data_IF_495784203599
#
_entry.id   IF_495784203599
#
_cell.length_a   1.000
_cell.length_b   1.000
_cell.length_c   1.000
_cell.angle_alpha   90.00
_cell.angle_beta   90.00
_cell.angle_gamma   90.00
#
_symmetry.space_group_name_H-M   'P 1'
#
loop_
_entity.id
_entity.type
_entity.pdbx_description
1 polymer ?
#
# COMPACT_ATOMS: atom_id res chain seq x y z
N UNK A 1 -6.50 -1.56 0.10
CA UNK A 1 -6.28 -0.87 -0.82
C UNK A 1 -5.74 -1.09 -2.25
N UNK A 2 -4.94 -2.22 -2.23
CA UNK A 2 -4.23 -2.67 -3.41
C UNK A 2 -5.18 -3.73 -4.61
N UNK A 3 -5.39 -4.53 -3.30
CA UNK A 3 -6.64 -4.96 -4.68
C UNK A 3 -7.64 -4.71 -5.22
N UNK A 4 -8.47 -3.36 -4.42
CA UNK A 4 -9.66 -2.44 -5.20
C UNK A 4 -8.25 -1.57 -6.39
N UNK A 5 -7.85 -1.23 -5.89
CA UNK A 5 -6.81 -0.50 -6.93
C UNK A 5 -6.54 -1.64 -8.62
N UNK A 6 -6.22 -2.78 -8.59
CA UNK A 6 -5.68 -3.74 -9.20
C UNK A 6 -7.52 -4.06 -9.66
N UNK A 7 -8.55 -4.06 -9.30
CA UNK A 7 -9.62 -4.51 -9.90
C UNK A 7 -9.44 -4.22 -11.82
N UNK A 8 -10.03 -5.04 -12.30
CA UNK A 8 -10.48 -5.03 -13.80
C UNK A 8 -11.36 -4.81 -13.78
N UNK A 9 -11.96 -4.42 -15.08
CA UNK A 9 -13.09 -4.10 -15.84
C UNK A 9 -13.37 -5.45 -16.58
N UNK A 10 -14.76 -6.02 -16.12
CA UNK A 10 -15.31 -7.28 -16.92
C UNK A 10 -16.72 -6.70 -17.33
N UNK A 11 -17.45 -5.99 -17.05
CA UNK A 11 -18.40 -5.62 -17.73
C UNK A 11 -19.01 -4.25 -17.00
N UNK A 12 -19.76 -3.68 -17.76
CA UNK A 12 -20.86 -1.98 -17.45
C UNK A 12 -22.28 -2.43 -17.43
N UNK A 13 -23.18 -1.58 -16.53
CA UNK A 13 -24.42 -1.53 -17.01
C UNK A 13 -24.82 -0.37 -17.52
N UNK A 14 -26.01 -0.21 -18.36
CA UNK A 14 -26.10 1.25 -18.86
C UNK A 14 -27.85 1.12 -18.55
N UNK A 15 -28.22 2.14 -18.01
CA UNK A 15 -29.83 2.88 -18.13
C UNK A 15 -29.90 3.33 -18.93
N UNK A 16 -31.19 2.77 -19.57
CA UNK A 16 -31.72 3.23 -20.99
C UNK A 16 -32.69 4.83 -20.62
N UNK A 17 -32.57 5.48 -19.38
CA UNK A 17 -33.33 6.22 -18.61
C UNK A 17 -32.68 7.33 -17.85
N UNK A 18 -31.13 6.94 -18.03
CA UNK A 18 -30.37 8.18 -17.27
C UNK A 18 -28.93 8.03 -18.02
N UNK A 19 -28.11 9.05 -17.29
CA UNK A 19 -26.73 8.84 -17.74
C UNK A 19 -25.73 7.88 -17.05
N UNK A 20 -26.54 7.68 -16.06
CA UNK A 20 -26.33 6.22 -14.83
C UNK A 20 -25.39 4.65 -15.56
N UNK A 21 -24.81 4.70 -15.32
CA UNK A 21 -23.72 3.60 -15.24
C UNK A 21 -23.04 2.91 -13.98
N UNK A 22 -22.92 1.62 -13.86
CA UNK A 22 -22.21 0.90 -13.04
C UNK A 22 -21.22 -0.20 -13.31
N UNK A 23 -20.02 -0.32 -12.76
CA UNK A 23 -19.00 -1.34 -12.95
C UNK A 23 -19.20 -2.42 -12.53
N UNK A 24 -18.44 -3.39 -13.26
CA UNK A 24 -18.71 -5.14 -12.63
C UNK A 24 -17.07 -5.58 -12.70
N UNK A 25 -16.67 -5.71 -11.08
CA UNK A 25 -16.96 -5.24 -10.33
C UNK A 25 -16.91 -3.98 -9.80
N UNK A 26 -18.07 -3.93 -8.97
CA UNK A 26 -18.26 -2.42 -8.42
C UNK A 26 -17.06 -1.88 -7.82
N UNK A 27 -17.05 -0.24 -8.20
CA UNK A 27 -15.66 0.41 -7.75
C UNK A 27 -14.38 -0.14 -8.38
N UNK A 28 -14.41 -0.53 -9.63
CA UNK A 28 -13.38 -0.41 -10.65
C UNK A 28 -13.21 0.84 -11.29
N UNK A 29 -11.14 1.19 -10.76
CA UNK A 29 -10.87 2.81 -10.87
C UNK A 29 -10.16 1.74 -12.83
N UNK A 30 -9.95 2.96 -13.84
CA UNK A 30 -10.08 2.68 -15.23
C UNK A 30 -8.44 3.54 -15.33
N UNK A 31 -8.57 4.50 -15.10
CA UNK A 31 -7.83 5.60 -15.30
C UNK A 31 -6.35 5.32 -15.07
N UNK A 32 -5.16 6.11 -15.68
CA UNK A 32 -3.87 5.82 -15.11
C UNK A 32 -3.60 6.34 -13.54
N UNK A 33 -2.43 5.21 -12.93
CA UNK A 33 -2.42 5.75 -11.57
C UNK A 33 -0.75 6.01 -11.35
N UNK A 34 -0.47 6.98 -10.64
CA UNK A 34 0.75 7.36 -10.16
C UNK A 34 0.44 6.93 -8.74
N UNK A 35 1.67 6.87 -7.80
CA UNK A 35 1.77 6.42 -6.09
C UNK A 35 2.87 7.86 -6.01
N UNK A 36 2.86 8.44 -5.18
CA UNK A 36 3.34 9.61 -5.01
C UNK A 36 4.28 9.68 -3.21
N UNK A 37 5.56 9.23 -3.62
CA UNK A 37 6.18 9.25 -2.00
C UNK A 37 7.18 10.00 -1.50
N UNK A 38 7.75 10.32 -0.56
CA UNK A 38 8.44 11.18 -0.32
C UNK A 38 9.43 10.34 1.21
N UNK A 39 10.73 11.09 1.69
CA UNK A 39 11.91 10.92 2.29
C UNK A 39 10.38 10.39 4.19
N UNK A 40 9.58 10.66 4.35
CA UNK A 40 8.39 10.47 5.39
C UNK A 40 7.44 9.46 5.06
N UNK A 41 7.38 8.83 3.87
CA UNK A 41 6.70 7.90 4.20
C UNK A 41 7.57 6.50 4.62
N UNK A 42 6.88 6.35 5.22
CA UNK A 42 7.40 5.10 6.80
C UNK A 42 6.69 3.86 6.96
N UNK A 43 7.19 2.67 7.43
CA UNK A 43 6.30 1.77 7.64
C UNK A 43 5.78 1.26 6.29
N UNK A 44 4.26 0.93 6.80
CA UNK A 44 3.41 0.71 5.51
C UNK A 44 3.45 1.65 4.98
N UNK A 45 3.89 2.66 4.56
CA UNK A 45 4.33 3.54 3.30
C UNK A 45 5.56 3.51 2.69
N UNK A 46 6.01 2.58 3.08
CA UNK A 46 7.51 1.86 2.09
C UNK A 46 6.71 0.68 1.93
N UNK A 47 6.11 -0.24 2.19
CA UNK A 47 5.46 -1.47 1.73
C UNK A 47 4.80 -1.24 0.57
N UNK A 48 3.94 -0.28 0.80
CA UNK A 48 2.73 0.32 -0.14
C UNK A 48 2.99 0.76 -1.47
N UNK A 49 4.17 1.52 -1.72
CA UNK A 49 4.54 1.97 -3.08
C UNK A 49 5.05 0.74 -3.65
N UNK A 50 5.96 -0.19 -2.83
CA UNK A 50 6.90 -1.42 -3.50
C UNK A 50 5.25 -2.26 -3.90
N UNK A 51 4.52 -2.72 -3.29
CA UNK A 51 3.27 -3.73 -3.68
C UNK A 51 2.68 -2.84 -5.12
N UNK A 52 2.60 -1.31 -4.75
CA UNK A 52 1.84 -0.82 -6.20
C UNK A 52 3.18 -0.92 -7.14
N UNK A 53 4.11 -0.99 -7.30
CA UNK A 53 4.88 -0.66 -8.46
C UNK A 53 4.80 -2.35 -8.77
N UNK A 54 4.96 -2.92 -7.86
CA UNK A 54 4.81 -4.62 -8.00
C UNK A 54 3.64 -5.56 -8.51
N UNK A 55 2.31 -4.92 -7.95
CA UNK A 55 1.09 -5.14 -8.92
C UNK A 55 1.05 -4.52 -10.31
N UNK A 56 1.83 -3.95 -10.73
CA UNK A 56 1.91 -2.88 -12.33
C UNK A 56 0.87 -2.12 -11.95
N UNK A 57 0.71 -1.23 -10.85
CA UNK A 57 -0.74 -0.60 -11.26
C UNK A 57 -0.25 1.24 -11.95
N UNK A 58 0.99 1.57 -11.55
CA UNK A 58 1.83 2.49 -11.99
C UNK A 58 3.02 3.07 -11.40
N UNK A 59 3.75 4.40 -12.55
CA UNK A 59 4.78 4.36 -11.46
C UNK A 59 4.78 5.13 -10.12
N UNK A 60 6.61 5.40 -9.75
CA UNK A 60 6.41 5.70 -8.81
C UNK A 60 7.12 7.26 -9.28
N UNK A 61 6.57 8.41 -7.84
CA UNK A 61 6.85 9.73 -8.35
C UNK A 61 7.52 10.01 -6.82
N UNK A 62 8.92 11.16 -7.20
CA UNK A 62 8.73 11.50 -5.53
C UNK A 62 10.43 11.05 -5.00
N UNK A 63 10.59 11.21 -3.59
CA UNK A 63 11.93 10.67 -3.60
C UNK A 63 11.56 9.55 -2.56
N UNK A 64 13.18 8.88 -2.63
CA UNK A 64 12.96 7.48 -1.59
C UNK A 64 12.51 7.63 -0.49
N UNK A 65 11.52 7.01 -0.25
CA UNK A 65 10.69 6.23 1.36
C UNK A 65 11.66 6.25 2.15
N UNK A 66 11.61 6.16 3.70
CA UNK A 66 12.15 6.15 5.19
C UNK A 66 13.45 4.87 5.12
N UNK A 67 12.42 3.61 4.49
CA UNK A 67 13.00 2.15 4.47
C UNK A 67 13.20 1.25 5.63
N UNK A 68 12.24 1.83 6.63
CA UNK A 68 12.13 1.17 8.28
C UNK A 68 10.73 0.75 7.95
N UNK A 69 10.89 -0.81 7.54
CA UNK A 69 9.62 -1.69 7.87
C UNK A 69 9.82 -3.10 8.63
N UNK A 70 10.76 -2.87 9.79
CA UNK A 70 10.95 -3.48 10.84
C UNK A 70 9.86 -3.35 12.06
N UNK A 71 8.94 -3.96 11.96
CA UNK A 71 8.09 -4.31 12.83
C UNK A 71 8.08 -4.08 14.52
N UNK A 72 7.70 -3.07 15.60
CA UNK A 72 8.40 -2.52 16.40
C UNK A 72 7.11 -2.71 17.70
N UNK A 73 7.59 -3.58 19.10
CA UNK A 73 6.40 -3.69 19.96
C UNK A 73 7.11 -2.50 20.98
N UNK A 74 5.99 -1.82 21.98
CA UNK A 74 6.25 -1.06 23.10
C UNK A 74 6.04 -2.32 23.90
N UNK A 75 7.17 -2.30 24.23
CA UNK A 75 7.18 -3.10 26.01
C UNK A 75 7.28 -2.34 27.14
N UNK A 76 6.77 -0.84 27.03
CA UNK A 76 7.00 -0.45 28.52
C UNK A 76 5.68 -0.67 29.30
N UNK A 77 5.41 0.40 30.21
CA UNK A 77 6.34 1.26 30.68
C UNK A 77 7.40 0.80 31.68
N UNK A 78 8.33 1.19 31.52
CA UNK A 78 9.74 1.05 32.53
C UNK A 78 9.38 1.46 33.77
N UNK A 79 10.50 1.59 34.61
CA UNK A 79 10.20 1.57 35.91
C UNK A 79 10.03 3.66 36.27
N UNK A 80 10.68 3.78 35.56
CA UNK A 80 10.88 6.02 35.76
C UNK A 80 9.63 6.03 34.16
N UNK A 81 9.13 5.49 33.47
CA UNK A 81 8.13 5.89 32.65
C UNK A 81 8.20 5.67 31.56
N UNK A 82 9.29 4.95 31.27
CA UNK A 82 9.90 5.67 29.70
C UNK A 82 9.09 3.71 29.22
N UNK A 83 9.43 3.85 27.87
CA UNK A 83 9.36 3.08 27.29
C UNK A 83 10.33 2.43 25.97
N UNK A 84 10.39 0.97 25.48
CA UNK A 84 11.36 -0.14 25.05
C UNK A 84 10.72 -0.02 23.56
N UNK A 85 10.96 0.33 22.89
CA UNK A 85 10.28 -0.37 21.31
C UNK A 85 11.56 -1.85 20.82
N UNK A 86 10.64 -2.72 20.76
CA UNK A 86 11.69 -3.97 20.42
C UNK A 86 11.35 -4.56 19.24
N UNK A 87 11.96 -4.52 17.90
CA UNK A 87 11.75 -5.31 16.83
C UNK A 87 11.30 -6.85 16.67
N UNK A 88 10.43 -6.79 16.34
CA UNK A 88 9.67 -8.12 16.19
C UNK A 88 9.22 -8.65 15.25
N UNK A 89 8.95 -8.12 13.77
CA UNK A 89 8.06 -8.49 12.79
C UNK A 89 9.34 -8.02 11.75
N UNK A 90 10.07 -8.67 10.94
CA UNK A 90 10.53 -8.54 9.51
C UNK A 90 9.50 -8.36 8.57
N UNK A 91 9.69 -7.53 6.97
CA UNK A 91 9.13 -7.99 5.99
C UNK A 91 9.35 -8.88 5.14
N UNK A 92 9.10 -10.01 4.57
CA UNK A 92 9.12 -10.71 3.09
C UNK A 92 8.69 -10.64 2.26
N UNK A 93 8.74 -10.76 0.86
CA UNK A 93 8.41 -10.73 -0.48
C UNK A 93 7.37 -11.91 -0.59
N UNK A 94 6.66 -12.36 -1.44
CA UNK A 94 5.70 -13.48 -1.93
C UNK A 94 6.77 -14.48 -2.32
N UNK A 95 8.50 -14.21 -2.34
CA UNK A 95 9.15 -15.66 -2.55
C UNK A 95 10.16 -15.17 -1.24
N UNK A 96 9.63 -14.76 -0.25
CA UNK A 96 10.38 -15.00 1.16
C UNK A 96 11.40 -14.21 1.22
N UNK A 97 11.39 -13.26 0.36
CA UNK A 97 12.88 -12.48 0.44
C UNK A 97 12.71 -11.45 0.99
N UNK A 98 13.78 -10.79 1.69
CA UNK A 98 13.63 -9.63 2.71
C UNK A 98 14.16 -8.07 1.36
N UNK A 99 12.78 -7.58 0.82
CA UNK A 99 13.06 -7.37 -0.23
C UNK A 99 12.66 -5.30 0.00
N UNK A 100 12.35 -4.83 1.22
CA UNK A 100 12.26 -3.35 1.35
C UNK A 100 13.04 -2.77 1.89
N UNK A 101 13.86 -2.91 2.44
CA UNK A 101 15.03 -2.22 3.27
C UNK A 101 16.13 -2.07 2.42
#
# INVERSE_FOLDING_TARGET
LIERLGRRLLGSDFSRNSEYTSSYPDATFTGPMVCLQNENSASDGDIFPWMFRTAGLGPLIGKRSWGGVVGITDHGPLIDGGSVNVPEFGYADANGAWSVE
#
